data_IF_706179483278
#
_entry.id   IF_706179483278
#
_cell.length_a   1.000
_cell.length_b   1.000
_cell.length_c   1.000
_cell.angle_alpha   90.00
_cell.angle_beta   90.00
_cell.angle_gamma   90.00
#
_symmetry.space_group_name_H-M   'P 1'
#
loop_
_entity.id
_entity.type
_entity.pdbx_description
1 polymer ?
#
# COMPACT_ATOMS: atom_id res chain seq x y z
N UNK A 1 48.86 12.43 45.19
CA UNK A 1 48.29 12.29 43.51
C UNK A 1 46.93 13.64 43.58
N UNK A 2 47.97 13.98 42.33
CA UNK A 2 47.28 15.88 42.03
C UNK A 2 45.98 15.52 41.79
N UNK A 3 45.05 16.35 42.41
CA UNK A 3 43.82 16.04 42.65
C UNK A 3 43.43 17.21 41.29
N UNK A 4 44.39 18.58 40.70
CA UNK A 4 43.88 19.06 39.34
C UNK A 4 44.07 17.83 38.55
N UNK A 5 45.05 17.11 38.24
CA UNK A 5 45.04 16.32 37.26
C UNK A 5 44.36 15.55 36.98
N UNK A 6 43.69 15.06 38.08
CA UNK A 6 42.24 14.08 38.09
C UNK A 6 41.39 14.62 37.88
N UNK A 7 40.72 15.98 37.72
CA UNK A 7 40.07 16.68 38.15
C UNK A 7 39.55 17.34 36.39
N UNK A 8 41.01 17.85 35.93
CA UNK A 8 40.78 17.42 34.49
C UNK A 8 41.06 16.04 33.50
N UNK A 9 41.47 15.30 34.11
CA UNK A 9 40.78 14.19 33.39
C UNK A 9 39.37 13.48 33.78
N UNK A 10 38.71 13.80 34.02
CA UNK A 10 37.21 13.89 34.71
C UNK A 10 36.25 14.49 34.05
N UNK A 11 36.76 15.98 33.84
CA UNK A 11 36.03 17.02 33.10
C UNK A 11 36.08 16.68 31.20
N UNK A 12 37.43 16.46 30.89
CA UNK A 12 37.75 15.77 29.81
C UNK A 12 36.81 14.52 29.26
N UNK A 13 36.35 13.71 29.88
CA UNK A 13 35.85 12.53 29.67
C UNK A 13 34.49 12.79 29.69
N UNK A 14 34.02 13.84 30.14
CA UNK A 14 32.69 13.96 30.38
C UNK A 14 31.98 15.03 28.90
N UNK A 15 32.87 15.84 28.57
CA UNK A 15 33.49 16.72 27.55
C UNK A 15 33.20 15.40 26.60
N UNK A 16 34.40 14.72 26.35
CA UNK A 16 33.83 13.57 25.06
C UNK A 16 32.67 12.72 25.00
N UNK A 17 32.15 12.00 26.42
CA UNK A 17 31.07 11.47 26.61
C UNK A 17 29.35 12.35 26.29
N UNK A 18 29.75 13.41 26.39
CA UNK A 18 29.03 14.86 25.69
C UNK A 18 28.72 15.31 24.48
N UNK A 19 30.04 15.24 23.67
CA UNK A 19 30.20 15.15 22.49
C UNK A 19 30.14 14.01 21.71
N UNK A 20 30.27 12.58 21.92
CA UNK A 20 29.47 11.54 21.44
C UNK A 20 27.92 11.72 21.43
N UNK A 21 27.26 12.09 22.31
CA UNK A 21 25.94 12.20 22.33
C UNK A 21 25.43 13.02 22.05
N UNK A 22 26.38 13.90 21.53
CA UNK A 22 25.78 15.65 20.85
C UNK A 22 25.09 14.94 19.31
N UNK A 23 26.79 14.64 19.16
CA UNK A 23 26.86 13.97 17.31
C UNK A 23 26.04 12.91 17.56
N UNK A 24 26.01 11.33 18.28
CA UNK A 24 24.53 10.93 17.60
C UNK A 24 23.27 11.50 17.62
N UNK A 25 23.02 12.35 18.74
CA UNK A 25 21.70 13.01 18.30
C UNK A 25 21.37 13.87 17.28
N UNK A 26 22.47 14.91 17.05
CA UNK A 26 22.42 15.58 15.89
C UNK A 26 22.43 14.75 14.91
N UNK A 27 23.06 13.68 14.72
CA UNK A 27 22.98 12.65 13.31
C UNK A 27 21.68 11.75 13.11
N UNK A 28 21.33 11.74 14.27
CA UNK A 28 19.60 11.01 14.22
C UNK A 28 18.96 11.70 13.58
N UNK A 29 18.68 11.60 12.15
CA UNK A 29 17.88 11.65 11.51
C UNK A 29 17.05 10.51 11.63
N UNK A 30 15.80 11.32 12.60
CA UNK A 30 14.42 10.70 12.46
C UNK A 30 14.35 9.74 11.36
N UNK A 31 15.02 8.66 10.88
CA UNK A 31 14.23 7.91 9.88
C UNK A 31 12.72 7.72 10.65
N UNK A 32 11.86 8.51 10.59
CA UNK A 32 10.66 8.18 10.37
C UNK A 32 9.88 7.50 8.84
N UNK A 33 10.06 6.25 9.42
CA UNK A 33 9.64 5.39 8.31
C UNK A 33 8.51 6.07 7.43
N UNK A 34 9.27 6.59 6.54
CA UNK A 34 8.95 7.46 5.69
C UNK A 34 7.65 7.55 4.83
N UNK A 35 7.15 6.10 4.75
CA UNK A 35 5.98 5.91 4.09
C UNK A 35 4.59 5.83 5.05
N UNK A 36 4.69 6.15 6.17
CA UNK A 36 3.51 6.42 7.04
C UNK A 36 3.06 7.53 7.73
N UNK A 37 4.15 8.42 7.39
CA UNK A 37 4.33 9.80 8.06
C UNK A 37 3.64 10.83 7.28
N UNK A 38 3.25 10.60 6.61
CA UNK A 38 2.31 11.70 5.80
C UNK A 38 1.03 11.67 5.88
N UNK A 39 0.35 11.64 6.78
CA UNK A 39 -0.83 12.25 6.86
C UNK A 39 -1.35 12.33 5.59
N UNK A 40 -2.22 12.25 4.69
CA UNK A 40 -2.24 12.38 2.88
C UNK A 40 -2.73 13.65 2.88
N UNK A 41 -1.89 14.82 3.14
CA UNK A 41 -2.20 16.26 2.24
C UNK A 41 -2.79 15.72 1.22
N UNK A 42 -3.49 16.03 0.82
CA UNK A 42 -4.09 15.63 -0.34
C UNK A 42 -3.51 17.02 -1.53
N UNK A 43 -2.78 15.89 -2.34
CA UNK A 43 -2.13 16.47 -3.80
C UNK A 43 -4.02 16.95 -4.86
N UNK A 44 -4.09 18.07 -3.85
CA UNK A 44 -5.59 18.53 -4.38
C UNK A 44 -5.33 19.69 -5.46
N UNK A 45 -6.01 18.75 -6.47
CA UNK A 45 -6.08 19.83 -7.80
C UNK A 45 -7.80 20.22 -7.63
N UNK A 46 -8.26 21.06 -7.36
CA UNK A 46 -9.32 21.88 -7.42
C UNK A 46 -9.75 22.18 -9.18
N UNK A 47 -10.95 21.53 -9.49
CA UNK A 47 -10.70 21.32 -11.32
C UNK A 47 -12.56 22.09 -11.03
N UNK A 48 -12.79 22.59 -11.78
CA UNK A 48 -14.02 23.40 -11.90
C UNK A 48 -14.79 22.73 -13.28
N UNK A 49 -15.35 22.34 -12.78
CA UNK A 49 -16.11 21.58 -14.05
C UNK A 49 -17.70 21.89 -14.51
N UNK A 50 -18.11 21.94 -15.88
CA UNK A 50 -19.44 22.07 -16.27
C UNK A 50 -20.10 21.02 -16.10
N UNK A 51 -21.41 20.82 -16.26
CA UNK A 51 -22.54 19.73 -16.37
C UNK A 51 -21.96 18.92 -17.04
N UNK A 52 -22.12 19.21 -18.48
CA UNK A 52 -21.43 18.47 -19.38
C UNK A 52 -20.05 17.67 -19.92
N UNK A 53 -18.96 18.28 -18.65
CA UNK A 53 -17.51 17.96 -18.51
C UNK A 53 -18.02 16.00 -18.35
N UNK A 54 -17.87 15.20 -18.85
CA UNK A 54 -17.71 13.56 -18.66
C UNK A 54 -16.11 13.10 -18.28
N UNK A 55 -15.19 14.03 -19.19
CA UNK A 55 -13.86 13.46 -19.58
C UNK A 55 -13.04 14.31 -18.75
N UNK A 56 -11.94 14.26 -18.53
CA UNK A 56 -11.00 14.79 -18.20
C UNK A 56 -9.63 13.87 -18.32
N UNK A 57 -8.83 14.68 -18.40
CA UNK A 57 -7.16 14.27 -18.32
C UNK A 57 -6.56 14.38 -17.27
N UNK A 58 -6.08 13.75 -16.40
CA UNK A 58 -4.80 14.12 -15.72
C UNK A 58 -3.53 13.76 -15.96
N UNK A 59 -2.77 14.75 -15.36
CA UNK A 59 -1.24 14.67 -15.82
C UNK A 59 -0.09 14.70 -14.56
N UNK A 60 0.66 13.94 -14.43
CA UNK A 60 2.14 13.76 -13.20
C UNK A 60 2.51 14.89 -13.60
N UNK A 61 3.51 15.78 -12.45
CA UNK A 61 3.97 16.56 -12.65
C UNK A 61 5.55 15.07 -12.41
N UNK A 62 6.74 15.58 -12.47
CA UNK A 62 8.02 14.59 -12.54
C UNK A 62 8.05 13.77 -11.17
N UNK A 63 8.21 12.54 -10.80
CA UNK A 63 8.90 11.86 -10.36
C UNK A 63 10.00 11.04 -10.34
N UNK A 64 10.89 10.15 -9.31
CA UNK A 64 12.05 10.08 -9.88
C UNK A 64 11.55 8.20 -10.27
N UNK A 65 10.88 7.72 -10.29
CA UNK A 65 10.12 6.18 -11.04
C UNK A 65 9.23 6.31 -11.60
N UNK A 66 8.61 5.17 -12.32
CA UNK A 66 7.26 5.14 -12.67
C UNK A 66 6.48 4.40 -11.50
N UNK A 67 5.02 4.37 -11.88
CA UNK A 67 4.16 5.02 -10.84
C UNK A 67 3.35 3.16 -11.39
N UNK A 68 3.26 2.28 -10.49
CA UNK A 68 2.54 1.04 -10.96
C UNK A 68 1.29 0.91 -10.46
N UNK A 69 0.21 0.84 -11.34
CA UNK A 69 -1.14 0.90 -11.74
C UNK A 69 -2.00 -0.01 -9.98
N UNK A 70 -0.88 -1.08 -9.57
CA UNK A 70 -1.75 -1.80 -8.82
C UNK A 70 -1.26 -1.07 -7.26
N UNK A 71 -0.77 0.22 -7.52
CA UNK A 71 0.06 0.52 -6.20
C UNK A 71 -0.93 2.28 -6.37
N UNK A 72 -1.02 2.18 -7.05
CA UNK A 72 -1.96 3.69 -7.35
C UNK A 72 -3.55 3.58 -6.51
N UNK A 73 -3.95 4.70 -6.40
CA UNK A 73 -5.19 4.96 -5.97
C UNK A 73 -5.63 6.29 -6.25
N UNK A 74 -6.50 6.49 -6.95
CA UNK A 74 -7.57 8.35 -7.44
C UNK A 74 -8.91 8.32 -7.43
N UNK A 75 -9.19 9.20 -6.75
CA UNK A 75 -10.00 9.56 -6.09
C UNK A 75 -10.85 10.77 -6.53
N UNK A 76 -12.21 11.20 -6.78
CA UNK A 76 -12.66 12.29 -7.04
C UNK A 76 -14.06 12.38 -5.70
N UNK A 77 -13.98 13.94 -5.78
CA UNK A 77 -14.75 14.42 -3.99
C UNK A 77 -15.20 15.59 -5.02
N UNK A 78 -16.57 15.41 -5.01
CA UNK A 78 -17.49 16.53 -5.79
C UNK A 78 -18.29 17.53 -4.90
N UNK A 79 -17.81 17.26 -3.42
CA UNK A 79 -18.30 18.23 -2.39
C UNK A 79 -19.68 17.48 -1.65
N UNK A 80 -19.90 16.12 -2.26
CA UNK A 80 -21.03 15.21 -1.62
C UNK A 80 -20.83 14.15 -1.59
N UNK A 81 -20.08 13.83 -2.26
CA UNK A 81 -19.78 12.44 -2.75
C UNK A 81 -17.99 12.02 -3.22
N UNK A 82 -17.21 11.16 -2.07
CA UNK A 82 -16.26 11.00 -3.02
C UNK A 82 -16.28 9.57 -3.52
N UNK A 83 -15.70 8.93 -4.62
CA UNK A 83 -15.58 8.38 -5.61
C UNK A 83 -14.02 7.51 -5.74
N UNK A 84 -13.88 6.32 -5.74
CA UNK A 84 -12.35 5.69 -6.00
C UNK A 84 -12.75 5.80 -7.74
N UNK A 85 -11.51 5.70 -8.73
CA UNK A 85 -11.29 5.59 -10.03
C UNK A 85 -10.87 4.49 -10.07
N UNK A 86 -11.54 3.18 -11.57
CA UNK A 86 -10.89 2.37 -11.46
C UNK A 86 -10.67 2.07 -12.69
N UNK A 87 -9.69 1.21 -13.59
CA UNK A 87 -9.31 0.58 -14.63
C UNK A 87 -10.46 -0.27 -14.89
N UNK A 88 -10.79 -0.84 -13.86
CA UNK A 88 -11.80 -2.58 -14.04
C UNK A 88 -13.02 -1.81 -13.76
N UNK A 89 -14.17 -2.98 -13.30
CA UNK A 89 -15.74 -2.39 -13.46
C UNK A 89 -16.02 -2.39 -11.72
N UNK A 90 -15.31 -2.42 -11.02
CA UNK A 90 -15.36 -2.00 -9.47
C UNK A 90 -14.24 -1.13 -8.74
N UNK A 91 -15.13 -0.36 -7.66
CA UNK A 91 -14.28 -0.05 -6.62
C UNK A 91 -14.19 -0.42 -5.44
N UNK A 92 -13.19 -0.17 -4.43
CA UNK A 92 -13.49 -0.05 -3.05
C UNK A 92 -14.90 0.62 -2.52
N UNK A 93 -15.49 -0.05 -1.65
CA UNK A 93 -16.26 0.19 -0.38
C UNK A 93 -15.42 0.72 0.17
N UNK A 94 -15.98 1.24 1.21
CA UNK A 94 -15.36 1.79 2.83
C UNK A 94 -16.09 0.79 3.84
N UNK A 95 -14.93 0.00 4.67
CA UNK A 95 -16.35 -0.64 5.14
C UNK A 95 -15.62 -0.78 7.00
N UNK A 96 -15.19 0.79 6.85
CA UNK A 96 -15.15 0.81 8.44
C UNK A 96 -13.77 0.29 9.10
N UNK A 97 -13.58 0.06 10.53
CA UNK A 97 -12.68 -0.20 10.83
C UNK A 97 -12.51 -1.93 11.43
N UNK A 98 -12.17 -2.80 10.72
CA UNK A 98 -12.01 -3.81 10.45
C UNK A 98 -10.56 -4.80 10.87
N UNK A 99 -10.72 -5.51 11.41
CA UNK A 99 -9.40 -6.53 11.43
C UNK A 99 -8.82 -6.69 10.08
N UNK A 100 -9.45 -7.03 9.02
CA UNK A 100 -9.26 -7.11 7.48
C UNK A 100 -9.85 -6.24 6.93
N UNK A 101 -8.92 -5.26 6.06
CA UNK A 101 -8.95 -3.48 5.72
C UNK A 101 -8.56 -3.50 3.92
N UNK A 102 -9.35 -4.67 3.37
CA UNK A 102 -9.04 -4.64 1.78
C UNK A 102 -9.54 -3.42 1.38
N UNK A 103 -8.46 -2.78 0.17
CA UNK A 103 -9.06 -1.79 -0.56
C UNK A 103 -8.60 -2.15 -2.27
N UNK A 104 -9.24 -1.64 -2.87
CA UNK A 104 -9.04 -2.02 -4.40
C UNK A 104 -8.20 -1.12 -4.76
N UNK A 105 -6.83 -0.97 -5.66
CA UNK A 105 -6.03 -0.28 -6.11
C UNK A 105 -7.16 -0.02 -7.37
N UNK A 106 -6.41 1.04 -8.33
CA UNK A 106 -7.42 2.14 -9.55
C UNK A 106 -7.24 1.27 -10.73
N UNK A 107 -6.14 -0.26 -10.51
CA UNK A 107 -6.34 -1.47 -11.69
C UNK A 107 -7.54 -1.82 -11.92
N UNK A 108 -7.68 -2.28 -10.76
CA UNK A 108 -9.26 -2.96 -10.46
C UNK A 108 -8.99 -4.57 -10.44
N UNK A 109 -7.87 -4.39 -10.05
CA UNK A 109 -7.60 -6.58 -9.80
C UNK A 109 -6.57 -6.70 -8.74
N UNK A 110 -5.87 -5.33 -8.18
CA UNK A 110 -4.92 -5.75 -6.92
C UNK A 110 -6.10 -4.85 -5.88
N UNK A 111 -5.55 -5.35 -4.56
CA UNK A 111 -6.18 -5.37 -3.41
C UNK A 111 -4.63 -4.82 -2.24
N UNK A 112 -4.83 -3.38 -2.04
CA UNK A 112 -3.93 -3.54 -0.49
C UNK A 112 -4.56 -3.76 0.11
N UNK A 113 -4.42 -4.72 1.39
CA UNK A 113 -4.35 -5.03 2.58
C UNK A 113 -4.06 -4.71 4.02
N UNK A 114 -4.32 -4.49 4.84
CA UNK A 114 -4.03 -3.77 6.30
C UNK A 114 -4.51 -4.85 6.78
N UNK A 115 -3.83 -5.20 7.99
CA UNK A 115 -4.38 -6.46 9.05
C UNK A 115 -3.80 -5.74 10.36
N UNK A 116 -5.01 -5.68 11.00
CA UNK A 116 -5.03 -5.49 12.54
C UNK A 116 -4.33 -7.16 13.11
N UNK A 117 -3.06 -7.13 13.46
CA UNK A 117 -2.06 -7.74 14.39
C UNK A 117 -1.89 -7.35 15.75
N UNK A 118 -2.56 -6.50 16.22
CA UNK A 118 -2.34 -6.44 17.69
C UNK A 118 -2.10 -7.44 19.00
N UNK A 119 -3.57 -7.75 18.26
CA UNK A 119 -3.39 -8.62 19.37
C UNK A 119 -2.27 -9.26 20.12
N UNK A 120 -2.55 -9.70 21.51
CA UNK A 120 -1.16 -10.13 22.38
C UNK A 120 -0.84 -11.41 22.57
N UNK A 121 -2.63 -12.36 22.15
CA UNK A 121 -3.52 -13.65 22.79
C UNK A 121 -3.44 -14.22 21.36
N UNK A 122 -4.05 -13.83 20.29
CA UNK A 122 -4.76 -14.51 19.45
C UNK A 122 -4.41 -14.02 17.56
N UNK A 123 -4.20 -15.13 16.68
CA UNK A 123 -3.83 -14.53 15.67
C UNK A 123 -5.25 -13.99 14.90
N UNK A 124 -5.02 -12.72 14.47
CA UNK A 124 -5.75 -12.80 12.87
C UNK A 124 -5.55 -13.62 11.98
N UNK A 125 -6.65 -14.37 11.87
CA UNK A 125 -7.25 -15.34 11.03
C UNK A 125 -7.57 -14.49 9.74
N UNK A 126 -6.95 -14.95 8.24
CA UNK A 126 -7.68 -14.75 7.03
C UNK A 126 -7.67 -15.34 6.08
N UNK A 127 -9.02 -15.57 4.96
CA UNK A 127 -8.69 -16.45 3.80
C UNK A 127 -8.90 -15.18 2.55
N UNK A 128 -7.73 -15.73 2.39
CA UNK A 128 -6.94 -14.59 1.06
C UNK A 128 -8.06 -14.52 -0.43
N UNK A 129 -8.84 -15.63 -0.65
CA UNK A 129 -9.91 -15.81 -1.57
C UNK A 129 -10.64 -14.53 -1.24
N UNK A 130 -11.45 -14.62 -0.35
CA UNK A 130 -12.33 -13.52 0.16
C UNK A 130 -11.90 -12.13 0.70
N UNK A 131 -10.71 -11.78 1.14
CA UNK A 131 -9.67 -11.14 2.14
C UNK A 131 -10.95 -10.47 3.25
N UNK A 132 -11.58 -11.32 4.16
CA UNK A 132 -12.29 -11.26 5.34
C UNK A 132 -11.30 -12.44 6.55
N UNK A 133 -11.56 -11.55 7.52
CA UNK A 133 -10.99 -12.63 8.90
C UNK A 133 -12.18 -13.62 8.93
N UNK A 134 -11.38 -14.87 9.38
CA UNK A 134 -11.87 -16.18 9.14
C UNK A 134 -11.74 -17.06 10.65
N UNK A 135 -12.01 -18.27 11.09
CA UNK A 135 -11.80 -19.06 12.29
C UNK A 135 -10.60 -19.80 12.18
N UNK A 136 -9.99 -20.37 13.02
CA UNK A 136 -9.17 -20.69 13.07
C UNK A 136 -8.52 -22.45 11.74
N UNK A 137 -9.71 -22.57 11.76
CA UNK A 137 -10.35 -23.80 11.00
C UNK A 137 -10.16 -24.01 9.68
N UNK A 138 -10.68 -22.71 8.84
CA UNK A 138 -11.04 -22.28 7.81
C UNK A 138 -9.83 -20.82 7.23
N UNK A 139 -8.70 -20.58 7.30
CA UNK A 139 -7.40 -19.51 7.45
C UNK A 139 -6.76 -20.21 6.57
N UNK A 140 -6.19 -19.17 5.33
CA UNK A 140 -4.94 -19.82 4.67
C UNK A 140 -3.93 -19.06 5.12
N UNK A 141 -3.78 -18.29 5.72
CA UNK A 141 -3.06 -17.26 6.53
C UNK A 141 -3.75 -16.57 7.75
N UNK A 142 -2.41 -17.13 9.04
CA UNK A 142 -2.92 -15.83 10.55
C UNK A 142 -1.60 -15.11 10.42
N UNK A 143 -1.81 -13.56 11.66
CA UNK A 143 -0.62 -12.89 11.68
C UNK A 143 -1.07 -12.80 13.20
N UNK A 144 0.09 -12.59 13.81
CA UNK A 144 0.24 -11.92 14.93
C UNK A 144 1.46 -11.49 15.53
N UNK A 145 1.10 -10.20 15.71
CA UNK A 145 2.59 -9.20 15.67
C UNK A 145 3.32 -9.09 14.44
N UNK A 146 4.57 -10.07 14.32
CA UNK A 146 5.03 -10.22 13.24
C UNK A 146 5.68 -11.45 12.74
N UNK A 147 4.83 -12.26 13.55
CA UNK A 147 4.67 -13.51 13.18
C UNK A 147 3.62 -13.76 11.74
N UNK A 148 3.71 -14.33 10.73
CA UNK A 148 2.52 -14.59 10.00
C UNK A 148 3.29 -16.02 9.26
N UNK A 149 2.13 -16.90 9.34
CA UNK A 149 2.47 -18.27 8.94
C UNK A 149 1.00 -18.49 7.63
N UNK A 150 1.37 -19.57 7.04
CA UNK A 150 0.50 -20.42 5.80
C UNK A 150 -0.24 -21.56 7.02
N UNK A 151 -1.29 -21.28 6.23
CA UNK A 151 -2.32 -22.84 6.80
C UNK A 151 -1.74 -24.00 6.10
N UNK A 152 -1.73 -25.06 6.93
CA UNK A 152 -1.24 -26.84 6.06
C UNK A 152 -2.02 -26.88 4.76
N UNK A 153 -2.95 -26.45 4.23
CA UNK A 153 -3.77 -26.45 2.93
C UNK A 153 -2.84 -25.42 1.78
N UNK A 154 -2.36 -24.59 2.06
CA UNK A 154 -1.43 -23.53 1.31
C UNK A 154 0.18 -23.62 1.18
N UNK A 155 0.08 -24.15 -0.34
CA UNK A 155 1.55 -23.91 -0.47
C UNK A 155 2.42 -22.78 -1.16
N UNK A 156 3.60 -22.55 -0.55
CA UNK A 156 4.06 -21.28 -1.96
C UNK A 156 5.32 -21.31 -2.08
N UNK A 157 6.00 -20.06 -2.67
CA UNK A 157 6.87 -20.09 -3.39
C UNK A 157 6.94 -18.65 -3.40
N UNK A 158 8.91 -18.02 -3.17
CA UNK A 158 9.29 -16.68 -3.47
C UNK A 158 9.74 -16.30 -4.66
N UNK A 159 9.59 -14.99 -4.99
CA UNK A 159 10.00 -14.44 -5.96
C UNK A 159 10.87 -13.25 -6.29
N UNK A 160 12.06 -12.93 -6.21
CA UNK A 160 12.89 -11.89 -5.78
C UNK A 160 13.45 -10.95 -7.36
N UNK A 161 13.22 -11.27 -8.48
CA UNK A 161 13.79 -11.14 -9.41
C UNK A 161 12.72 -10.35 -10.94
N UNK A 162 11.20 -10.23 -9.77
CA UNK A 162 10.57 -9.43 -11.04
C UNK A 162 9.77 -8.45 -9.64
N UNK A 163 9.14 -7.20 -10.64
CA UNK A 163 8.25 -6.28 -10.08
C UNK A 163 6.75 -7.19 -9.86
N UNK A 164 5.97 -6.77 -8.69
CA UNK A 164 4.64 -7.50 -8.58
C UNK A 164 4.04 -7.08 -10.04
N UNK A 165 3.79 -6.20 -10.61
CA UNK A 165 3.03 -6.04 -12.10
C UNK A 165 3.55 -7.15 -13.58
N UNK A 166 4.78 -6.94 -12.99
CA UNK A 166 5.37 -8.03 -14.04
C UNK A 166 5.03 -9.63 -14.06
N UNK A 167 4.63 -9.94 -12.68
CA UNK A 167 4.22 -11.58 -12.49
C UNK A 167 2.73 -11.57 -12.60
N UNK A 168 2.39 -11.99 -14.13
CA UNK A 168 1.18 -12.23 -14.53
C UNK A 168 0.99 -13.73 -14.68
N UNK A 169 2.08 -14.38 -14.67
CA UNK A 169 1.88 -15.98 -14.80
C UNK A 169 2.58 -16.56 -13.97
N UNK A 170 1.61 -17.63 -13.66
CA UNK A 170 1.76 -18.70 -12.44
C UNK A 170 3.87 -19.40 -12.91
N UNK A 171 4.74 -18.89 -12.17
CA UNK A 171 6.22 -19.71 -12.14
C UNK A 171 6.07 -20.88 -12.38
N UNK A 172 7.41 -21.28 -12.88
CA UNK A 172 7.73 -23.07 -13.36
C UNK A 172 8.66 -23.10 -11.94
N UNK A 173 8.40 -22.79 -10.45
CA UNK A 173 9.00 -23.24 -9.75
C UNK A 173 8.17 -24.40 -8.89
N UNK A 174 9.23 -25.11 -7.86
CA UNK A 174 8.01 -25.92 -6.82
C UNK A 174 7.76 -25.49 -5.61
N UNK A 175 6.81 -25.54 -5.48
CA UNK A 175 5.28 -25.06 -4.22
C UNK A 175 5.63 -25.70 -3.21
N UNK A 176 6.15 -25.56 -2.01
CA UNK A 176 6.77 -26.37 -0.62
C UNK A 176 5.43 -26.02 0.53
N UNK A 177 5.06 -26.93 1.36
CA UNK A 177 4.42 -26.49 2.40
C UNK A 177 5.20 -25.81 3.24
N UNK A 178 5.12 -24.57 3.93
CA UNK A 178 5.07 -23.73 5.01
C UNK A 178 4.67 -23.68 6.03
N UNK A 179 4.02 -24.49 6.25
CA UNK A 179 2.99 -24.02 7.53
C UNK A 179 3.38 -23.83 8.81
N UNK A 180 4.64 -24.95 9.27
CA UNK A 180 5.19 -24.40 10.32
C UNK A 180 5.94 -23.33 10.36
N UNK A 181 6.91 -23.00 9.34
CA UNK A 181 7.54 -21.98 9.30
C UNK A 181 6.93 -20.47 9.33
N UNK A 182 7.59 -19.80 9.77
CA UNK A 182 7.25 -17.92 10.16
C UNK A 182 7.84 -17.62 8.45
N UNK A 183 7.07 -16.63 7.68
CA UNK A 183 7.57 -16.29 6.32
C UNK A 183 9.07 -14.87 6.85
N UNK A 184 9.42 -15.70 6.17
CA UNK A 184 10.78 -14.16 6.17
C UNK A 184 10.63 -13.34 5.35
N UNK A 185 9.63 -11.84 6.29
CA UNK A 185 9.37 -11.28 4.91
C UNK A 185 9.76 -9.56 5.37
N UNK A 186 10.77 -9.79 6.56
CA UNK A 186 10.69 -7.98 7.23
C UNK A 186 12.61 -8.59 7.80
N UNK A 187 12.94 -7.14 7.32
CA UNK A 187 14.43 -7.37 8.28
C UNK A 187 13.87 -6.15 9.41
N UNK A 188 14.98 -6.61 10.75
CA UNK A 188 14.83 -5.45 12.07
C UNK A 188 15.84 -4.59 11.38
N UNK A 189 15.96 -3.42 11.85
CA UNK A 189 16.97 -2.66 11.66
C UNK A 189 17.19 -1.71 12.96
N UNK A 190 18.40 -2.56 13.45
CA UNK A 190 19.15 -1.86 15.15
C UNK A 190 19.12 -0.93 14.94
N UNK A 191 19.68 -0.03 14.32
CA UNK A 191 19.90 1.59 14.19
C UNK A 191 18.51 2.55 14.16
N UNK A 192 17.52 1.98 13.67
CA UNK A 192 16.04 2.87 14.31
C UNK A 192 15.20 2.36 14.90
N UNK A 193 15.52 0.89 15.26
CA UNK A 193 14.87 0.24 15.72
C UNK A 193 13.09 -0.03 15.23
N UNK A 194 13.21 0.06 14.15
CA UNK A 194 12.01 -0.39 13.39
C UNK A 194 12.36 -1.69 12.17
N UNK A 195 11.03 -2.43 11.80
CA UNK A 195 11.28 -2.91 10.88
C UNK A 195 10.70 -2.93 9.15
N UNK A 196 11.43 -2.91 8.60
CA UNK A 196 11.61 -2.77 7.23
C UNK A 196 11.61 -4.01 6.51
N UNK A 197 10.28 -3.79 5.78
CA UNK A 197 9.88 -4.63 4.71
C UNK A 197 10.68 -4.87 3.72
N UNK A 198 10.89 -6.68 3.39
CA UNK A 198 11.55 -7.11 2.63
C UNK A 198 11.17 -6.95 1.12
N UNK A 199 11.26 -6.54 0.08
CA UNK A 199 11.26 -6.65 -1.70
C UNK A 199 11.32 -8.02 -1.95
N UNK A 200 10.36 -8.71 -1.74
CA UNK A 200 9.68 -10.26 -1.40
C UNK A 200 8.42 -10.29 -2.05
N UNK A 201 7.94 -11.04 -3.34
CA UNK A 201 7.02 -11.21 -3.68
C UNK A 201 6.42 -13.11 -3.74
N UNK A 202 5.86 -13.22 -2.44
CA UNK A 202 5.15 -14.33 -2.33
C UNK A 202 4.03 -14.86 -3.15
N UNK A 203 4.50 -16.22 -3.95
CA UNK A 203 3.31 -16.91 -4.71
C UNK A 203 2.76 -17.99 -3.50
N UNK A 204 2.02 -17.80 -3.37
CA UNK A 204 0.50 -18.68 -2.81
C UNK A 204 -0.33 -19.57 -3.79
N UNK A 205 -0.43 -20.80 -3.29
CA UNK A 205 -1.52 -21.75 -4.13
C UNK A 205 -2.37 -22.47 -3.26
N UNK A 206 -3.35 -21.98 -3.68
CA UNK A 206 -4.71 -22.33 -2.37
C UNK A 206 -5.92 -22.93 -3.35
N UNK A 207 -6.04 -24.75 -3.63
CA UNK A 207 -6.72 -24.99 -3.95
C UNK A 207 -5.98 -25.11 -5.47
N UNK A 208 -6.39 -24.58 -6.58
CA UNK A 208 -6.83 -24.51 -8.31
C UNK A 208 -6.24 -22.68 -8.26
N UNK A 209 -6.61 -21.75 -7.27
CA UNK A 209 -5.93 -20.53 -7.76
C UNK A 209 -4.56 -20.31 -6.93
N UNK A 210 -3.82 -18.84 -7.87
CA UNK A 210 -2.73 -18.82 -7.25
C UNK A 210 -2.63 -17.16 -6.96
N UNK A 211 -2.37 -16.94 -6.00
CA UNK A 211 -1.96 -15.34 -5.54
C UNK A 211 -0.68 -14.46 -5.19
N UNK A 212 -0.59 -13.48 -6.02
CA UNK A 212 0.48 -12.94 -5.81
C UNK A 212 0.65 -11.96 -4.36
N UNK A 213 1.51 -11.99 -3.45
CA UNK A 213 1.63 -11.25 -1.78
C UNK A 213 2.61 -10.38 -1.75
N UNK A 214 2.84 -9.53 -1.83
CA UNK A 214 3.82 -8.64 -1.49
C UNK A 214 3.63 -7.47 -0.44
N UNK A 215 4.10 -8.01 0.58
CA UNK A 215 4.31 -7.40 1.57
C UNK A 215 4.91 -5.47 1.75
N UNK A 216 4.07 -4.76 2.43
CA UNK A 216 4.37 -2.94 1.47
C UNK A 216 4.53 -2.45 3.39
N UNK A 217 4.05 -2.48 4.84
CA UNK A 217 4.35 -2.43 5.83
C UNK A 217 3.88 -3.10 7.38
N UNK A 218 4.55 -2.64 8.11
CA UNK A 218 4.17 -3.19 9.75
C UNK A 218 3.15 -2.69 10.35
N UNK A 219 3.47 -0.93 9.88
CA UNK A 219 2.72 -0.22 10.76
C UNK A 219 1.80 0.54 9.61
N UNK A 220 0.82 1.16 10.54
CA UNK A 220 -0.52 1.76 9.93
C UNK A 220 0.05 3.59 9.62
N UNK A 221 -1.14 4.36 8.85
CA UNK A 221 -0.88 6.17 8.77
C UNK A 221 -0.74 6.62 9.72
N UNK A 222 -0.93 6.15 11.35
CA UNK A 222 -0.46 6.93 12.11
C UNK A 222 0.67 6.24 13.07
N UNK A 223 1.55 5.66 11.76
CA UNK A 223 2.97 4.95 12.53
C UNK A 223 2.85 3.59 13.83
N UNK A 224 1.54 3.72 13.80
CA UNK A 224 1.33 2.84 15.29
C UNK A 224 1.67 1.06 14.38
N UNK A 225 2.62 0.70 15.16
CA UNK A 225 3.09 -0.78 15.16
C UNK A 225 2.13 -2.20 14.66
N UNK A 226 2.47 -3.29 14.24
CA UNK A 226 1.53 -4.27 14.38
C UNK A 226 0.22 -4.10 13.07
N UNK A 227 0.20 -3.49 12.59
CA UNK A 227 -0.79 -3.28 11.49
C UNK A 227 -0.12 -3.24 10.00
N UNK A 228 -0.34 -4.87 9.32
CA UNK A 228 0.35 -5.27 8.65
C UNK A 228 -0.18 -5.09 7.44
N UNK A 229 0.59 -4.84 6.22
CA UNK A 229 -0.17 -4.74 5.26
C UNK A 229 1.01 -5.11 3.99
N UNK A 230 -0.25 -5.35 3.11
CA UNK A 230 0.45 -5.67 1.61
C UNK A 230 -0.44 -5.94 0.65
N UNK A 231 0.33 -5.70 -0.50
CA UNK A 231 -0.96 -6.25 -1.92
C UNK A 231 -0.90 -7.66 -2.20
N UNK A 232 -2.18 -8.00 -2.83
CA UNK A 232 -2.55 -9.03 -3.05
C UNK A 232 -3.05 -8.99 -4.56
N UNK A 233 -3.23 -9.50 -5.11
CA UNK A 233 -3.59 -9.80 -6.86
C UNK A 233 -3.69 -11.45 -7.32
N UNK A 234 -4.20 -12.31 -8.13
CA UNK A 234 -4.26 -12.87 -8.83
C UNK A 234 -3.21 -13.24 -9.91
N UNK A 235 -2.50 -14.64 -10.47
CA UNK A 235 -1.76 -14.78 -11.61
C UNK A 235 -2.43 -15.70 -12.30
N UNK A 236 -2.32 -15.74 -13.53
CA UNK A 236 -2.64 -17.01 -14.47
C UNK A 236 -4.39 -16.77 -15.14
N UNK A 237 -4.84 -18.14 -14.41
CA UNK A 237 -6.40 -17.71 -14.30
C UNK A 237 -6.92 -17.78 -13.40
N UNK A 238 -6.39 -17.90 -12.17
CA UNK A 238 -6.93 -17.68 -11.17
C UNK A 238 -8.26 -17.08 -11.02
N UNK A 239 -9.37 -17.23 -10.11
CA UNK A 239 -10.35 -16.41 -9.35
C UNK A 239 -9.94 -16.02 -8.03
N UNK A 240 -10.28 -14.64 -8.43
CA UNK A 240 -10.34 -13.63 -6.69
C UNK A 240 -11.40 -13.91 -6.62
N UNK A 241 -12.05 -14.26 -5.46
CA UNK A 241 -14.07 -13.78 -5.22
C UNK A 241 -14.06 -12.66 -4.74
N UNK A 242 -12.93 -11.90 -3.89
CA UNK A 242 -13.32 -10.76 -3.49
C UNK A 242 -13.39 -9.85 -4.47
N UNK A 243 -13.07 -9.70 -5.42
CA UNK A 243 -13.25 -8.94 -6.76
C UNK A 243 -15.03 -8.56 -7.06
N UNK A 244 -15.37 -9.66 -6.67
CA UNK A 244 -16.97 -9.59 -6.86
C UNK A 244 -17.69 -9.69 -5.23
N UNK A 245 -17.01 -9.68 -4.31
CA UNK A 245 -17.70 -9.73 -3.11
C UNK A 245 -18.18 -8.00 -2.70
N UNK A 246 -19.97 -8.01 -2.67
CA UNK A 246 -20.36 -6.54 -2.39
C UNK A 246 -20.17 -6.22 -1.34
N UNK A 247 -19.74 -6.62 -0.36
CA UNK A 247 -19.32 -5.84 0.81
C UNK A 247 -18.19 -5.48 0.44
N UNK A 248 -16.92 -5.48 -0.49
CA UNK A 248 -15.55 -5.19 -0.69
C UNK A 248 -15.48 -4.01 -1.50
N UNK A 249 -16.28 -4.19 -2.48
CA UNK A 249 -16.87 -3.66 -3.59
C UNK A 249 -18.02 -3.17 -3.79
N UNK A 250 -17.88 -2.11 -5.00
CA UNK A 250 -19.27 -1.46 -5.40
C UNK A 250 -18.73 -1.40 -7.00
N UNK A 251 -19.65 -1.12 -8.22
CA UNK A 251 -19.46 -0.60 -9.17
C UNK A 251 -18.66 0.59 -9.39
N UNK A 252 -17.85 1.13 -10.09
CA UNK A 252 -17.32 2.11 -10.55
C UNK A 252 -18.11 2.83 -11.18
N UNK A 253 -17.84 3.89 -10.39
CA UNK A 253 -18.82 5.47 -10.91
C UNK A 253 -17.98 6.49 -11.95
N UNK A 254 -16.36 6.22 -11.44
CA UNK A 254 -15.53 6.94 -12.63
C UNK A 254 -14.27 5.63 -12.80
N UNK A 255 -13.92 5.90 -14.46
CA UNK A 255 -13.30 5.19 -15.17
C UNK A 255 -12.13 5.44 -15.60
N UNK A 256 -11.18 4.96 -15.38
CA UNK A 256 -9.55 4.92 -15.88
C UNK A 256 -9.71 4.70 -17.42
N UNK A 257 -9.89 5.32 -18.36
CA UNK A 257 -10.15 4.52 -19.71
C UNK A 257 -8.49 4.62 -20.53
N UNK A 258 -7.58 5.18 -20.01
CA UNK A 258 -6.26 5.58 -20.87
C UNK A 258 -5.18 4.62 -19.59
N UNK A 259 -4.92 3.39 -20.10
CA UNK A 259 -3.90 3.09 -19.25
C UNK A 259 -2.74 2.31 -19.83
N UNK A 260 -1.37 2.72 -19.36
CA UNK A 260 -0.34 2.09 -19.66
C UNK A 260 -0.02 1.52 -18.09
N UNK A 261 0.75 -0.03 -18.40
CA UNK A 261 1.63 -0.64 -17.48
C UNK A 261 2.15 -0.05 -16.50
N UNK A 262 2.78 1.11 -16.44
CA UNK A 262 3.81 1.71 -15.62
C UNK A 262 2.80 3.12 -16.20
N UNK A 263 3.30 4.32 -15.39
CA UNK A 263 3.26 5.47 -15.19
C UNK A 263 4.14 6.42 -14.96
N UNK A 264 4.50 6.37 -16.31
CA UNK A 264 6.23 7.23 -16.35
C UNK A 264 6.07 8.70 -15.93
N UNK A 265 6.41 9.31 -14.55
CA UNK A 265 5.95 10.56 -14.30
C UNK A 265 7.54 11.14 -14.70
N UNK A 266 8.61 11.04 -15.26
CA UNK A 266 9.31 11.58 -16.20
C UNK A 266 8.93 12.34 -17.38
N UNK A 267 8.05 11.66 -17.94
CA UNK A 267 7.93 12.13 -19.23
C UNK A 267 6.38 12.44 -19.53
N UNK A 268 6.80 13.96 -19.24
CA UNK A 268 5.38 15.12 -19.47
C UNK A 268 4.33 15.23 -19.90
N UNK A 269 4.00 13.68 -20.82
CA UNK A 269 3.09 13.76 -21.48
C UNK A 269 2.25 12.66 -21.26
N UNK A 270 2.46 11.80 -20.38
CA UNK A 270 1.78 10.72 -19.72
C UNK A 270 -0.06 11.12 -19.18
N UNK A 271 -1.16 10.99 -20.08
CA UNK A 271 -1.77 11.74 -19.49
C UNK A 271 -3.06 10.36 -18.20
N UNK A 272 -3.46 10.36 -17.77
CA UNK A 272 -4.80 9.47 -17.65
C UNK A 272 -6.05 10.17 -18.09
N UNK A 273 -6.74 9.42 -18.47
CA UNK A 273 -7.95 10.31 -18.85
C UNK A 273 -8.92 9.23 -17.71
N UNK A 274 -10.03 10.29 -17.09
CA UNK A 274 -10.48 9.99 -15.93
C UNK A 274 -12.16 10.41 -16.38
N UNK A 275 -12.73 8.93 -16.92
CA UNK A 275 -14.23 9.61 -17.04
C UNK A 275 -15.68 9.17 -16.32
N UNK A 276 -15.89 9.79 -16.30
CA UNK A 276 -17.69 9.47 -15.11
C UNK A 276 -18.45 8.46 -16.13
N UNK A 277 -18.42 6.98 -15.47
CA UNK A 277 -19.07 5.99 -15.81
C UNK A 277 -20.68 5.92 -15.86
N UNK A 278 -21.62 7.27 -16.32
CA UNK A 278 -22.92 7.21 -15.23
C UNK A 278 -23.51 7.41 -14.37
N UNK A 279 -22.51 8.79 -14.31
CA UNK A 279 -22.42 9.39 -13.04
C UNK A 279 -23.16 11.00 -13.39
N UNK A 280 -23.79 12.02 -12.99
CA UNK A 280 -23.71 13.13 -12.97
C UNK A 280 -23.07 13.97 -11.86
N UNK A 281 -21.60 13.96 -12.41
CA UNK A 281 -20.56 14.60 -11.20
C UNK A 281 -21.03 16.00 -10.46
N UNK A 282 -21.77 17.13 -11.36
CA UNK A 282 -22.18 17.88 -10.74
C UNK A 282 -23.81 18.11 -11.87
N UNK A 283 -24.64 18.88 -11.18
CA UNK A 283 -26.19 19.63 -11.63
C UNK A 283 -25.91 20.69 -12.15
N UNK A 284 -24.62 21.19 -11.86
CA UNK A 284 -24.51 22.34 -12.74
C UNK A 284 -22.80 22.93 -12.42
N UNK A 285 -22.50 23.73 -12.61
CA UNK A 285 -20.75 23.89 -12.91
C UNK A 285 -20.04 23.45 -11.31
N UNK A 286 -19.10 23.03 -11.11
CA UNK A 286 -18.57 22.40 -9.43
C UNK A 286 -17.64 22.66 -9.55
N UNK A 287 -16.79 22.54 -8.11
CA UNK A 287 -15.55 21.86 -8.11
C UNK A 287 -15.03 20.80 -7.70
N UNK A 288 -14.27 20.14 -8.26
CA UNK A 288 -14.20 18.72 -7.65
C UNK A 288 -12.81 18.70 -7.49
N UNK A 289 -12.28 17.83 -6.62
CA UNK A 289 -10.90 17.53 -6.00
C UNK A 289 -10.89 16.31 -6.26
N UNK A 290 -9.68 15.96 -6.65
CA UNK A 290 -8.99 14.77 -7.77
C UNK A 290 -7.75 14.22 -6.46
N UNK A 291 -8.06 13.51 -5.70
CA UNK A 291 -6.77 12.88 -4.80
C UNK A 291 -5.96 11.88 -5.43
N UNK A 292 -3.91 11.46 -5.78
CA UNK A 292 -3.99 10.35 -5.96
C UNK A 292 -2.96 9.96 -4.83
N UNK A 293 -2.90 9.04 -4.74
CA UNK A 293 -1.66 8.06 -3.59
C UNK A 293 -1.38 7.31 -3.97
N UNK A 294 0.16 7.02 -3.85
CA UNK A 294 0.59 5.64 -4.27
C UNK A 294 1.16 5.05 -2.95
N UNK A 295 1.12 3.80 -2.61
CA UNK A 295 1.12 3.43 -1.84
C UNK A 295 0.98 4.14 -0.28
N UNK A 296 -0.75 4.72 -0.43
CA UNK A 296 -1.33 5.17 0.91
C UNK A 296 -0.55 6.85 0.83
N UNK A 297 0.63 6.82 0.01
CA UNK A 297 1.59 8.34 -0.17
C UNK A 297 0.91 8.82 -1.22
N UNK A 298 0.41 10.44 -1.04
CA UNK A 298 0.16 11.14 -1.72
C UNK A 298 1.04 11.72 -3.21
N UNK A 299 1.20 11.71 -3.97
CA UNK A 299 1.74 12.00 -5.28
C UNK A 299 2.18 13.43 -5.49
N UNK A 300 2.87 13.96 -4.70
CA UNK A 300 3.43 15.66 -4.76
C UNK A 300 3.28 15.97 -6.56
N UNK A 301 2.10 16.72 -6.95
CA UNK A 301 2.54 17.04 -8.54
C UNK A 301 1.44 18.37 -8.55
N UNK A 302 1.70 19.35 -9.70
CA UNK A 302 0.80 19.93 -10.25
C UNK A 302 -0.04 19.26 -11.23
N UNK A 303 -0.52 18.78 -11.66
CA UNK A 303 -1.11 18.68 -12.48
C UNK A 303 -1.92 19.68 -13.86
N UNK A 304 -0.97 19.57 -15.01
CA UNK A 304 -2.08 20.18 -16.26
C UNK A 304 -3.44 19.00 -16.12
N UNK A 305 -4.91 19.68 -15.93
CA UNK A 305 -5.93 19.26 -15.98
C UNK A 305 -6.45 19.69 -17.62
N UNK A 306 -6.33 18.87 -18.15
CA UNK A 306 -6.73 19.43 -19.55
C UNK A 306 -8.75 19.00 -19.31
N UNK A 307 -9.50 19.69 -19.47
CA UNK A 307 -10.82 19.37 -20.12
C UNK A 307 -10.76 18.90 -21.57
N UNK A 308 -11.38 17.70 -21.96
CA UNK A 308 -11.91 17.52 -23.34
C UNK A 308 -13.11 17.53 -23.99
#
# INVERSE_FOLDING_TARGET
MDFKKIAIGVLATVLIAASIWFFLISSYEEDLGTKNEFKAQDSVNNLTIEKNNSLFGLSFSKSEEALEWSKLRISIDNGTERMDCSKGNFTSKDIGNAKVSPKLSSDGETFSVVIDATSEEDFTHVNLGELKETDETAYDIRFSKTDIYLSENVTGTIIEDKTFEELNEVPNQDFTETSEERLDWYDYKITTHRIEVEDKIYIVKINENYYKIKFTSYYNDDDEPRYVSFMIGTIGNSEFPALSNSDLVSPAKCTIIESGEKIDLWERNEKIAIFENNFDICNSTCIIKITVTYEGIPVKGTSDIELN
#
